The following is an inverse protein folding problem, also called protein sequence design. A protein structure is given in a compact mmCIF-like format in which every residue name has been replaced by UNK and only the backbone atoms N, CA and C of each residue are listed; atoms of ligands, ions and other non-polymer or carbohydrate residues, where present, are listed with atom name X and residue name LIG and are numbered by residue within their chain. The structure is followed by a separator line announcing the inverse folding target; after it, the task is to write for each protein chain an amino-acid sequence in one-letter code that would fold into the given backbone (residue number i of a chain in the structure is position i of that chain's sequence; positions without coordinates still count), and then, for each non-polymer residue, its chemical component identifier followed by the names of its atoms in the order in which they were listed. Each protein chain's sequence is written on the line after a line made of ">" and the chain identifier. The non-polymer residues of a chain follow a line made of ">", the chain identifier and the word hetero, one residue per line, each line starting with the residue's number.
data_IF_211858978410
#
_entry.id   IF_211858978410
#
_cell.length_a   1.000
_cell.length_b   1.000
_cell.length_c   1.000
_cell.angle_alpha   90.00
_cell.angle_beta   90.00
_cell.angle_gamma   90.00
#
_symmetry.space_group_name_H-M   'P 1'
#
loop_
_entity.id
_entity.type
_entity.pdbx_description
1 polymer ?
#
# COMPACT_ATOMS: atom_id res chain seq x y z
N UNK A 1 14.16 5.49 15.75
CA UNK A 1 13.22 5.68 16.68
C UNK A 1 12.29 6.76 16.13
N UNK A 2 11.00 6.59 16.38
CA UNK A 2 9.83 7.41 16.34
C UNK A 2 8.96 7.77 17.27
N UNK A 3 9.43 8.97 17.32
CA UNK A 3 8.68 9.99 18.85
C UNK A 3 7.55 10.56 18.30
N UNK A 4 6.76 10.20 19.31
CA UNK A 4 5.46 11.12 19.00
C UNK A 4 4.77 11.55 20.33
N UNK A 5 4.85 13.29 19.92
CA UNK A 5 4.13 13.83 20.97
C UNK A 5 2.92 14.41 20.75
N UNK A 6 2.18 14.06 21.54
CA UNK A 6 0.85 14.60 22.25
C UNK A 6 0.92 15.43 23.14
N UNK A 7 -0.56 16.49 22.57
CA UNK A 7 -0.32 17.61 23.49
C UNK A 7 -2.06 17.89 23.76
N UNK A 8 -2.19 17.69 25.42
CA UNK A 8 -3.86 17.79 25.10
C UNK A 8 -3.63 19.81 25.77
N UNK A 9 -4.81 20.12 24.16
CA UNK A 9 -5.46 21.64 24.39
C UNK A 9 -5.88 22.33 25.32
N UNK A 10 -6.58 21.08 26.57
CA UNK A 10 -7.38 21.74 27.35
C UNK A 10 -6.21 22.14 28.60
N UNK A 11 -5.61 21.06 28.98
CA UNK A 11 -4.86 21.14 29.97
C UNK A 11 -3.53 21.47 30.08
N UNK A 12 -2.85 21.62 28.78
CA UNK A 12 -1.69 21.96 28.20
C UNK A 12 -0.37 20.74 28.93
N UNK A 13 -1.02 19.75 29.02
CA UNK A 13 -0.38 18.45 29.50
C UNK A 13 0.65 17.77 28.32
N UNK A 14 1.60 17.30 28.08
CA UNK A 14 2.48 16.81 27.02
C UNK A 14 2.77 15.20 27.22
N UNK A 15 2.64 14.13 26.45
CA UNK A 15 2.77 13.22 26.84
C UNK A 15 3.48 12.72 25.64
N UNK A 16 4.81 11.78 25.66
CA UNK A 16 5.24 11.41 24.99
C UNK A 16 5.54 9.90 24.59
N UNK A 17 5.39 9.41 23.32
CA UNK A 17 5.72 8.13 22.99
C UNK A 17 6.70 7.81 22.10
N UNK A 18 7.54 6.67 22.63
CA UNK A 18 8.82 6.49 21.85
C UNK A 18 8.65 4.90 20.78
N UNK A 19 8.29 4.85 19.80
CA UNK A 19 8.31 3.83 19.07
C UNK A 19 9.72 3.32 18.78
N UNK A 20 9.75 2.11 18.67
CA UNK A 20 11.17 1.11 17.99
C UNK A 20 10.45 0.72 16.67
N UNK A 21 10.61 1.53 15.86
CA UNK A 21 10.76 1.04 14.44
C UNK A 21 12.10 0.22 13.69
N UNK A 22 11.99 -0.89 13.82
CA UNK A 22 12.55 -2.47 13.38
C UNK A 22 12.43 -2.64 11.69
N UNK A 23 13.74 -1.68 10.94
CA UNK A 23 13.13 -1.64 9.10
C UNK A 23 14.18 -3.25 9.33
N UNK A 24 13.90 -4.15 8.62
CA UNK A 24 14.90 -5.20 7.53
C UNK A 24 14.62 -4.98 6.37
N UNK A 25 15.79 -5.27 5.41
CA UNK A 25 15.49 -5.26 4.04
C UNK A 25 15.25 -6.70 3.58
N UNK A 26 14.40 -6.99 2.55
CA UNK A 26 14.15 -8.14 2.65
C UNK A 26 14.83 -9.01 1.28
N UNK A 27 15.31 -9.81 1.91
CA UNK A 27 15.91 -10.74 0.89
C UNK A 27 15.74 -11.05 -0.64
N UNK A 28 14.27 -11.55 -0.50
CA UNK A 28 13.74 -11.82 -1.32
C UNK A 28 12.66 -10.86 -1.70
N UNK A 29 12.92 -9.63 -2.87
CA UNK A 29 11.71 -9.58 -3.51
C UNK A 29 10.57 -9.54 -4.48
N UNK A 30 9.84 -9.19 -4.38
CA UNK A 30 8.39 -9.99 -5.02
C UNK A 30 8.51 -9.75 -6.91
N UNK A 31 8.71 -10.29 -7.35
CA UNK A 31 8.77 -10.59 -8.42
C UNK A 31 7.20 -10.48 -9.41
N UNK A 32 6.39 -10.49 -8.36
CA UNK A 32 4.84 -10.94 -8.92
C UNK A 32 3.91 -10.20 -8.21
N UNK A 33 3.01 -9.58 -8.80
CA UNK A 33 1.87 -8.58 -7.81
C UNK A 33 0.41 -8.99 -8.27
N UNK A 34 -0.45 -8.95 -7.25
CA UNK A 34 -1.93 -9.26 -7.54
C UNK A 34 -1.78 -7.65 -6.78
N UNK A 35 -2.64 -7.10 -7.29
CA UNK A 35 -3.23 -5.70 -7.62
C UNK A 35 -4.80 -5.24 -7.33
N UNK A 36 -5.83 -5.05 -6.08
CA UNK A 36 -6.94 -4.49 -6.13
C UNK A 36 -7.54 -3.47 -4.69
N UNK A 37 -8.59 -3.02 -5.47
CA UNK A 37 -9.61 -2.21 -4.19
C UNK A 37 -10.39 -3.10 -3.80
N UNK A 38 -10.38 -2.66 -2.17
CA UNK A 38 -11.68 -3.12 -1.09
C UNK A 38 -12.82 -2.05 -0.99
N UNK A 39 -13.42 -2.33 -0.96
CA UNK A 39 -14.77 -1.30 -1.12
C UNK A 39 -15.63 -0.76 -0.21
N UNK A 40 -15.12 -1.74 1.28
CA UNK A 40 -15.90 -1.04 2.46
C UNK A 40 -15.12 -1.19 3.82
N UNK A 41 -13.80 -0.78 3.60
CA UNK A 41 -12.79 -0.79 4.66
C UNK A 41 -11.74 0.26 4.11
N UNK A 42 -11.34 1.09 5.30
CA UNK A 42 -10.54 2.09 5.00
C UNK A 42 -8.79 1.76 5.33
N UNK A 43 -7.81 2.27 5.43
CA UNK A 43 -6.51 2.26 5.74
C UNK A 43 -6.46 1.63 6.64
N UNK A 44 -7.00 2.35 7.96
CA UNK A 44 -7.36 2.37 9.09
C UNK A 44 -7.99 0.80 9.65
N UNK A 45 -8.55 0.28 9.23
CA UNK A 45 -9.33 -0.87 9.34
C UNK A 45 -8.60 -2.02 9.16
N UNK A 46 -7.56 -1.83 7.72
CA UNK A 46 -6.59 -2.53 7.46
C UNK A 46 -5.82 -3.27 8.51
N UNK A 47 -5.43 -2.24 9.46
CA UNK A 47 -4.52 -2.59 11.46
C UNK A 47 -5.03 -3.31 11.87
N UNK A 48 -6.80 -3.13 12.12
CA UNK A 48 -7.29 -3.83 12.94
C UNK A 48 -6.90 -5.22 13.27
N UNK A 49 -7.00 -5.87 14.62
CA UNK A 49 -6.92 -7.55 14.68
C UNK A 49 -6.55 -8.11 13.46
N UNK A 50 -5.82 -9.33 13.12
CA UNK A 50 -5.59 -10.15 12.16
C UNK A 50 -6.70 -9.89 10.65
N UNK A 51 -6.80 -8.64 10.05
CA UNK A 51 -7.14 -8.08 8.90
C UNK A 51 -6.41 -8.53 7.64
N UNK A 52 -5.28 -8.21 7.93
CA UNK A 52 -4.42 -8.52 6.81
C UNK A 52 -3.85 -9.90 6.92
N UNK A 53 -3.24 -10.64 7.96
CA UNK A 53 -3.64 -11.59 7.88
C UNK A 53 -4.61 -12.75 7.08
N UNK A 54 -5.71 -12.46 7.53
CA UNK A 54 -7.16 -13.48 6.87
C UNK A 54 -7.00 -12.34 5.25
N UNK A 55 -6.41 -11.53 4.79
CA UNK A 55 -6.53 -10.99 3.68
C UNK A 55 -5.63 -12.24 2.86
N UNK A 56 -4.18 -12.46 3.11
CA UNK A 56 -3.38 -12.79 2.89
C UNK A 56 -3.36 -14.46 3.03
N UNK A 57 -4.18 -14.65 4.38
CA UNK A 57 -4.26 -16.59 3.88
C UNK A 57 -5.47 -16.93 2.72
N UNK A 58 -6.66 -16.10 2.32
CA UNK A 58 -7.14 -16.11 1.65
C UNK A 58 -6.48 -16.68 0.15
N UNK A 59 -5.36 -16.27 -0.26
CA UNK A 59 -4.46 -16.03 -1.28
C UNK A 59 -3.59 -16.95 -1.07
N UNK A 60 -3.07 -17.11 -0.08
CA UNK A 60 -1.88 -18.57 -0.06
C UNK A 60 -2.76 -19.87 0.66
N UNK A 61 -3.88 -19.75 1.03
CA UNK A 61 -4.70 -21.00 0.87
C UNK A 61 -5.58 -21.28 -0.87
N UNK A 62 -6.27 -20.64 -1.35
CA UNK A 62 -7.11 -20.61 -2.30
C UNK A 62 -6.86 -20.27 -3.37
N UNK A 63 -6.25 -18.76 -3.78
CA UNK A 63 -5.70 -18.64 -4.84
C UNK A 63 -4.00 -18.63 -5.31
N UNK A 64 -3.54 -18.39 -4.68
CA UNK A 64 -1.96 -17.92 -4.82
C UNK A 64 -0.88 -19.17 -4.04
N UNK A 65 -1.35 -20.51 -4.14
CA UNK A 65 -0.85 -22.01 -3.72
C UNK A 65 0.75 -21.73 -3.40
N UNK A 66 1.17 -20.99 -4.19
CA UNK A 66 2.81 -21.06 -4.51
C UNK A 66 3.43 -20.01 -3.43
N UNK A 67 2.47 -18.47 -3.24
CA UNK A 67 3.14 -17.46 -2.53
C UNK A 67 3.00 -18.07 -1.35
N UNK A 68 2.78 -18.83 -0.78
CA UNK A 68 2.39 -19.55 1.09
C UNK A 68 3.76 -19.29 1.68
N UNK A 69 4.76 -19.36 1.76
CA UNK A 69 6.49 -18.78 1.90
C UNK A 69 6.38 -17.42 2.40
N UNK A 70 6.25 -16.28 0.96
CA UNK A 70 6.58 -15.38 0.64
C UNK A 70 5.79 -14.66 1.06
N UNK A 71 4.25 -14.76 0.82
CA UNK A 71 3.23 -13.48 0.28
C UNK A 71 3.65 -12.38 1.22
N UNK A 72 3.19 -11.06 1.01
CA UNK A 72 3.49 -9.69 1.93
C UNK A 72 2.35 -8.98 1.45
N UNK A 73 2.36 -8.00 2.16
CA UNK A 73 1.58 -6.93 1.76
C UNK A 73 2.84 -5.46 0.99
N UNK A 74 2.85 -5.50 -0.56
CA UNK A 74 3.63 -4.45 -0.92
C UNK A 74 3.74 -2.92 -1.21
N UNK A 75 2.20 -2.96 -1.04
CA UNK A 75 1.50 -1.54 -1.26
C UNK A 75 -0.15 -1.62 -0.38
N UNK A 76 -0.09 -0.35 0.58
CA UNK A 76 -1.83 0.00 0.99
C UNK A 76 -1.80 1.60 0.90
N UNK A 77 -2.97 1.57 0.32
CA UNK A 77 -2.84 3.28 0.30
C UNK A 77 -4.52 3.46 0.17
N UNK A 78 -5.51 4.54 1.04
CA UNK A 78 -6.53 5.22 0.68
C UNK A 78 -6.91 5.30 -1.08
N UNK A 79 -7.86 4.96 -1.35
CA UNK A 79 -8.38 5.03 -2.60
C UNK A 79 -8.48 6.57 -3.14
N UNK A 80 -8.69 7.66 -2.13
CA UNK A 80 -9.04 8.86 -2.06
C UNK A 80 -7.27 9.44 -2.32
N UNK A 81 -6.52 8.76 -1.46
CA UNK A 81 -5.12 9.06 -1.88
C UNK A 81 -4.39 9.37 -3.27
N UNK A 82 -5.29 8.30 -4.00
CA UNK A 82 -4.38 8.24 -5.33
C UNK A 82 -5.84 8.19 -6.31
N UNK A 83 -6.29 9.56 -5.94
CA UNK A 83 -7.12 10.11 -6.82
C UNK A 83 -8.70 9.94 -7.45
N UNK A 84 -8.91 8.43 -6.47
CA UNK A 84 -10.81 8.47 -6.40
C UNK A 84 -11.27 9.87 -5.74
N UNK A 85 -12.33 10.06 -6.29
CA UNK A 85 -13.48 10.86 -5.45
C UNK A 85 -13.87 10.21 -4.10
N UNK A 86 -13.91 11.01 -3.25
CA UNK A 86 -14.74 10.96 -1.66
C UNK A 86 -15.93 10.25 -1.62
N UNK A 87 -16.18 8.87 -1.22
CA UNK A 87 -18.23 8.98 -1.18
C UNK A 87 -18.58 10.48 -0.96
N UNK A 88 -19.98 10.48 -1.64
CA UNK A 88 -20.76 11.37 -1.54
C UNK A 88 -21.52 11.60 0.38
N UNK A 89 -21.66 10.49 1.21
CA UNK A 89 -22.11 10.20 2.23
C UNK A 89 -20.72 9.84 3.02
N UNK A 90 -20.35 10.65 4.23
CA UNK A 90 -19.16 10.89 4.89
C UNK A 90 -19.51 9.42 5.86
N UNK A 91 -20.35 8.50 5.65
CA UNK A 91 -20.73 7.47 6.69
C UNK A 91 -19.89 6.43 5.76
N UNK A 92 -19.68 7.05 4.15
CA UNK A 92 -19.51 5.58 3.35
C UNK A 92 -18.02 5.08 3.17
N UNK A 93 -16.79 3.97 3.49
CA UNK A 93 -15.83 3.75 3.29
C UNK A 93 -15.22 4.46 2.05
N UNK A 94 -14.13 5.16 2.12
CA UNK A 94 -13.02 5.61 1.00
C UNK A 94 -13.09 4.22 0.16
N UNK A 95 -12.53 3.26 0.56
CA UNK A 95 -12.22 1.82 0.61
C UNK A 95 -10.28 1.97 0.04
N UNK A 96 -9.83 1.07 0.14
CA UNK A 96 -8.28 0.76 0.69
C UNK A 96 -7.69 -0.10 -1.22
N UNK A 97 -6.54 0.80 -1.33
CA UNK A 97 -6.03 -0.21 -2.37
C UNK A 97 -4.88 -0.79 -1.95
N UNK A 98 -4.88 -2.61 -2.58
CA UNK A 98 -4.28 -3.15 -1.79
C UNK A 98 -3.43 -3.92 -2.86
N UNK A 99 -2.05 -3.53 -2.33
CA UNK A 99 -1.38 -4.74 -3.50
C UNK A 99 -0.48 -6.40 -2.70
N UNK A 100 -0.60 -7.04 -3.28
CA UNK A 100 -0.35 -8.44 -2.17
C UNK A 100 1.17 -8.89 -3.50
N UNK A 101 2.44 -8.85 -3.12
CA UNK A 101 3.75 -9.67 -3.74
C UNK A 101 4.12 -10.57 -3.07
N UNK A 102 4.60 -11.53 -4.13
CA UNK A 102 5.55 -12.97 -4.13
C UNK A 102 6.58 -13.37 -4.82
N UNK A 103 7.79 -13.70 -4.70
CA UNK A 103 8.46 -14.38 -5.56
C UNK A 103 7.52 -15.35 -6.96
N UNK A 104 6.54 -15.72 -6.34
CA UNK A 104 5.76 -17.29 -6.67
C UNK A 104 5.27 -16.61 -8.46
N UNK A 105 5.37 -17.82 -9.36
CA UNK A 105 4.63 -17.07 -10.65
C UNK A 105 2.72 -17.55 -10.12
N UNK A 106 2.10 -16.57 -10.57
CA UNK A 106 0.72 -17.00 -10.75
C UNK A 106 -0.19 -18.40 -11.30
N UNK A 107 -0.86 -18.42 -9.82
CA UNK A 107 -1.62 -19.76 -10.31
C UNK A 107 -2.51 -19.69 -11.81
N UNK A 108 -2.83 -20.75 -11.78
CA UNK A 108 -4.00 -20.88 -12.98
C UNK A 108 -5.80 -20.11 -12.27
N UNK A 109 -5.50 -20.37 -10.89
CA UNK A 109 -6.95 -19.75 -10.64
C UNK A 109 -6.98 -18.03 -10.64
N UNK A 110 -5.76 -17.83 -10.05
CA UNK A 110 -5.45 -16.53 -11.00
C UNK A 110 -5.32 -15.66 -11.88
N UNK A 111 -4.83 -16.70 -13.03
CA UNK A 111 -5.37 -15.90 -14.27
C UNK A 111 -7.00 -16.25 -15.02
N UNK A 112 -7.47 -17.66 -14.41
CA UNK A 112 -8.72 -18.22 -14.97
C UNK A 112 -9.90 -16.68 -14.07
N UNK A 113 -9.44 -15.96 -13.22
CA UNK A 113 -10.15 -15.11 -12.55
C UNK A 113 -9.83 -13.67 -12.71
N UNK A 114 -8.49 -13.21 -14.02
CA UNK A 114 -8.31 -12.17 -14.70
C UNK A 114 -9.10 -12.19 -16.04
N UNK A 115 -9.40 -13.45 -16.35
CA UNK A 115 -10.01 -13.75 -17.82
C UNK A 115 -11.68 -13.69 -17.56
N UNK A 116 -12.31 -13.82 -16.05
CA UNK A 116 -13.61 -13.79 -15.96
C UNK A 116 -13.83 -12.78 -15.76
N UNK A 117 -13.24 -11.44 -15.18
CA UNK A 117 -13.49 -9.90 -14.97
C UNK A 117 -12.65 -9.52 -16.03
N UNK A 118 -12.46 -9.97 -17.22
CA UNK A 118 -11.66 -9.14 -18.39
C UNK A 118 -12.64 -7.97 -18.63
N UNK A 119 -14.31 -8.34 -19.27
CA UNK A 119 -14.99 -8.06 -19.63
C UNK A 119 -15.18 -6.99 -18.62
N UNK A 120 -15.33 -6.64 -17.31
CA UNK A 120 -15.60 -5.48 -16.46
C UNK A 120 -14.51 -4.17 -16.43
N UNK A 121 -13.15 -4.81 -17.15
CA UNK A 121 -12.47 -3.80 -17.09
C UNK A 121 -12.43 -2.54 -17.89
N UNK A 122 -13.44 -3.33 -19.09
CA UNK A 122 -13.56 -2.58 -20.15
C UNK A 122 -15.03 -1.56 -20.19
N UNK A 123 -15.68 -1.60 -18.85
CA UNK A 123 -16.65 -0.82 -18.42
C UNK A 123 -16.33 0.65 -17.87
N UNK A 124 -17.09 1.47 -18.34
CA UNK A 124 -16.52 3.00 -17.55
C UNK A 124 -17.08 3.13 -16.24
N UNK A 125 -17.82 2.38 -16.05
CA UNK A 125 -18.37 2.25 -14.19
C UNK A 125 -18.41 0.70 -13.78
N UNK A 126 -17.57 0.67 -12.65
CA UNK A 126 -17.51 -0.90 -12.33
C UNK A 126 -19.08 -1.07 -11.39
N UNK A 127 -19.86 -2.22 -12.20
CA UNK A 127 -21.07 -2.21 -11.50
C UNK A 127 -20.73 -2.75 -9.72
N UNK A 128 -21.62 -1.90 -8.83
CA UNK A 128 -21.57 -2.13 -7.47
C UNK A 128 -21.74 -3.52 -6.93
N UNK A 129 -22.85 -4.08 -7.82
CA UNK A 129 -23.04 -5.51 -7.75
C UNK A 129 -22.79 -6.74 -9.06
N UNK A 130 -21.43 -6.61 -9.06
CA UNK A 130 -21.33 -7.41 -9.95
C UNK A 130 -21.36 -8.88 -10.14
N UNK A 131 -21.67 -9.66 -10.65
CA UNK A 131 -22.19 -11.17 -10.27
C UNK A 131 -20.80 -11.52 -9.92
N UNK A 132 -21.01 -12.56 -8.72
CA UNK A 132 -19.87 -13.21 -7.81
C UNK A 132 -19.21 -13.92 -8.53
N UNK A 133 -17.68 -13.36 -8.92
CA UNK A 133 -16.91 -13.91 -9.49
C UNK A 133 -16.45 -15.44 -8.84
N UNK A 134 -15.61 -16.13 -9.74
CA UNK A 134 -15.95 -17.85 -8.79
C UNK A 134 -15.06 -17.84 -7.77
N UNK A 135 -14.41 -16.72 -7.35
CA UNK A 135 -13.13 -16.75 -6.37
C UNK A 135 -13.83 -15.91 -4.97
N UNK A 136 -15.31 -14.97 -5.42
CA UNK A 136 -15.63 -14.00 -4.35
C UNK A 136 -16.14 -14.27 -2.68
N UNK A 137 -16.19 -15.98 -2.91
CA UNK A 137 -17.14 -16.59 -1.89
C UNK A 137 -16.11 -16.60 -0.20
N UNK A 138 -14.81 -16.42 -1.19
CA UNK A 138 -13.40 -16.94 -0.60
C UNK A 138 -13.78 -15.37 0.84
N UNK A 139 -13.70 -14.14 -0.28
CA UNK A 139 -13.56 -12.97 0.72
C UNK A 139 -14.70 -12.02 1.09
N UNK A 140 -16.18 -12.58 0.39
CA UNK A 140 -17.25 -12.43 1.83
C UNK A 140 -17.15 -12.63 2.85
N UNK A 141 -16.96 -14.40 2.80
CA UNK A 141 -16.74 -14.81 4.33
C UNK A 141 -15.90 -14.52 5.13
N UNK A 142 -14.53 -13.54 4.27
CA UNK A 142 -14.44 -12.95 5.93
C UNK A 142 -14.38 -11.51 5.75
N UNK A 143 -15.28 -10.39 5.28
CA UNK A 143 -15.56 -9.42 5.24
C UNK A 143 -14.95 -8.44 4.30
N UNK A 144 -14.60 -9.42 3.45
CA UNK A 144 -13.76 -8.32 2.06
C UNK A 144 -14.91 -8.31 0.86
N UNK A 145 -15.11 -7.13 0.94
CA UNK A 145 -16.00 -6.21 -0.89
C UNK A 145 -14.60 -5.91 -1.67
N UNK A 146 -14.38 -6.60 -2.38
CA UNK A 146 -13.40 -6.43 -3.74
C UNK A 146 -14.07 -5.32 -4.45
N UNK A 147 -13.28 -4.38 -5.15
CA UNK A 147 -13.57 -4.20 -6.56
C UNK A 147 -13.04 -5.06 -7.77
N UNK A 148 -13.80 -5.81 -8.16
CA UNK A 148 -13.38 -6.51 -9.15
C UNK A 148 -12.93 -5.81 -10.82
N UNK A 149 -13.10 -4.68 -11.22
CA UNK A 149 -12.95 -4.32 -12.10
C UNK A 149 -11.48 -3.40 -11.77
N UNK A 150 -10.97 -3.15 -10.56
CA UNK A 150 -9.66 -3.01 -10.07
C UNK A 150 -8.28 -4.03 -9.79
N UNK A 151 -8.83 -5.05 -10.34
CA UNK A 151 -8.22 -6.29 -10.07
C UNK A 151 -7.18 -6.71 -11.07
N UNK A 152 -5.92 -6.66 -10.68
CA UNK A 152 -4.80 -6.73 -11.67
C UNK A 152 -3.76 -7.98 -11.40
N UNK A 153 -3.15 -8.65 -12.53
CA UNK A 153 -1.92 -9.28 -12.11
C UNK A 153 -0.67 -8.28 -13.33
N UNK A 154 0.46 -8.33 -12.37
CA UNK A 154 1.50 -7.46 -12.34
C UNK A 154 2.71 -8.26 -12.35
N UNK A 155 3.36 -8.46 -13.49
CA UNK A 155 5.31 -8.95 -12.90
C UNK A 155 6.23 -7.78 -13.19
N UNK A 156 6.39 -7.71 -11.92
CA UNK A 156 7.61 -6.59 -11.44
C UNK A 156 8.54 -6.79 -11.84
N UNK A 157 9.40 -5.56 -13.09
CA UNK A 157 10.70 -5.79 -13.68
C UNK A 157 11.23 -5.53 -12.37
N UNK A 158 12.63 -6.21 -12.70
CA UNK A 158 13.30 -5.89 -11.78
C UNK A 158 14.37 -4.62 -12.71
N UNK A 159 14.62 -3.22 -12.41
CA UNK A 159 14.95 -2.73 -13.07
C UNK A 159 16.40 -2.46 -12.03
N UNK A 160 17.02 -2.99 -12.76
CA UNK A 160 18.14 -2.95 -12.22
C UNK A 160 18.75 -1.57 -12.34
N UNK A 161 19.15 -1.24 -10.73
CA UNK A 161 19.20 0.55 -10.47
C UNK A 161 20.80 0.87 -10.90
N UNK A 162 21.15 0.97 -12.00
CA UNK A 162 22.50 1.63 -11.98
C UNK A 162 21.87 2.86 -13.08
N UNK A 163 21.47 3.46 -11.98
CA UNK A 163 21.66 5.12 -12.50
C UNK A 163 22.30 6.15 -11.79
N UNK A 164 23.43 6.15 -12.56
CA UNK A 164 24.75 7.14 -12.03
C UNK A 164 23.88 8.47 -12.78
N UNK A 165 23.48 9.53 -11.81
CA UNK A 165 23.62 10.69 -11.96
C UNK A 165 24.42 11.56 -12.55
N UNK A 166 24.44 11.40 -14.28
CA UNK A 166 24.94 13.37 -14.56
C UNK A 166 24.05 13.76 -15.42
N UNK A 167 23.37 14.68 -15.12
CA UNK A 167 22.76 15.60 -15.61
C UNK A 167 23.37 16.77 -16.13
N UNK A 168 24.21 17.35 -16.60
CA UNK A 168 24.26 18.25 -17.42
C UNK A 168 22.99 19.59 -17.58
N UNK A 169 22.81 20.12 -17.20
CA UNK A 169 22.30 21.20 -17.32
C UNK A 169 22.14 22.46 -18.89
N UNK A 170 21.30 22.11 -19.54
CA UNK A 170 21.00 23.16 -20.90
C UNK A 170 19.91 23.86 -20.42
N UNK A 171 19.97 24.66 -20.14
CA UNK A 171 18.24 25.30 -19.91
C UNK A 171 17.89 25.77 -21.26
N UNK A 172 16.61 25.64 -21.63
CA UNK A 172 15.97 26.41 -22.55
C UNK A 172 14.64 26.99 -21.71
N UNK A 173 14.13 28.42 -22.00
CA UNK A 173 13.14 29.21 -21.29
C UNK A 173 11.66 28.45 -21.85
N UNK A 174 10.99 27.99 -20.93
CA UNK A 174 9.39 28.44 -21.65
C UNK A 174 8.73 27.87 -19.99
N UNK A 175 7.82 29.24 -19.58
CA UNK A 175 7.07 29.22 -18.36
C UNK A 175 6.30 28.22 -17.89
N UNK A 176 6.10 27.24 -17.07
CA UNK A 176 4.99 26.91 -16.60
C UNK A 176 5.42 26.15 -14.75
N UNK A 177 4.94 26.78 -13.65
CA UNK A 177 5.08 26.54 -12.31
C UNK A 177 5.14 25.14 -11.62
N UNK A 178 6.39 24.82 -11.91
CA UNK A 178 6.76 23.18 -11.11
C UNK A 178 7.38 24.10 -9.73
N UNK A 179 6.77 23.30 -8.78
CA UNK A 179 7.03 23.17 -7.49
C UNK A 179 6.74 21.78 -6.81
N UNK A 180 7.43 20.39 -6.87
CA UNK A 180 7.26 19.17 -6.19
C UNK A 180 7.97 19.41 -4.99
N UNK A 181 7.69 20.15 -3.99
CA UNK A 181 8.64 19.72 -2.47
C UNK A 181 7.90 19.49 -1.01
N UNK A 182 8.10 18.64 -0.63
CA UNK A 182 7.26 17.87 0.37
C UNK A 182 7.50 18.85 1.88
N UNK A 183 6.36 19.03 2.61
CA UNK A 183 6.68 19.82 3.97
C UNK A 183 5.94 18.90 5.18
N UNK A 184 7.59 18.03 5.66
CA UNK A 184 7.35 18.18 7.04
C UNK A 184 7.79 18.56 7.87
N UNK A 185 7.37 19.45 8.87
CA UNK A 185 7.65 20.78 9.52
C UNK A 185 7.77 19.77 11.17
N UNK A 186 9.27 19.93 11.54
CA UNK A 186 9.80 19.81 13.01
C UNK A 186 11.18 19.59 12.45
N UNK A 187 11.97 20.94 12.36
CA UNK A 187 13.20 20.56 12.88
C UNK A 187 13.82 20.49 13.69
N UNK A 188 14.40 19.57 15.04
CA UNK A 188 14.93 19.09 15.73
C UNK A 188 16.57 19.18 15.43
N UNK A 189 17.15 19.90 15.62
CA UNK A 189 18.58 20.34 14.85
C UNK A 189 19.47 19.18 16.12
N UNK A 190 20.28 18.51 15.71
CA UNK A 190 20.94 17.12 16.17
C UNK A 190 22.01 18.01 16.03
N UNK A 191 21.99 18.12 17.41
CA UNK A 191 23.96 18.43 17.80
C UNK A 191 24.61 17.06 18.31
N UNK A 192 25.18 16.77 17.42
CA UNK A 192 26.55 15.49 17.16
C UNK A 192 27.45 15.94 18.26
N UNK A 193 27.67 15.08 19.57
CA UNK A 193 27.99 15.58 20.39
C UNK A 193 29.06 14.07 20.19
N UNK A 194 30.20 14.56 19.94
CA UNK A 194 31.33 13.32 19.83
C UNK A 194 31.93 12.44 21.29
N UNK A 195 32.07 11.29 20.73
CA UNK A 195 31.89 10.44 21.92
C UNK A 195 33.41 10.62 22.24
N UNK A 196 34.03 11.72 22.38
CA UNK A 196 35.97 11.84 22.59
C UNK A 196 35.97 12.48 24.23
N UNK A 197 34.45 12.98 24.52
CA UNK A 197 34.52 14.13 26.49
C UNK A 197 34.51 12.87 27.06
N UNK A 198 34.99 11.52 27.32
CA UNK A 198 34.85 10.86 28.32
C UNK A 198 36.26 10.32 28.47
N UNK A 199 37.25 11.06 28.78
CA UNK A 199 38.29 10.57 29.57
C UNK A 199 39.45 11.54 29.19
N UNK A 200 39.45 13.10 30.47
CA UNK A 200 40.42 13.34 30.92
C UNK A 200 39.71 13.89 31.95
#
# INVERSE_FOLDING_TARGET
>A
MLDIIGLNKKTYQVETQIIQLNIFEKSEYATNEVRFKINNLNVEDMFHEERIPYLLDIFRQNLWLGSKQDLYVTFLASASDLGQRLPLDPNDTEGVVVNLGSSSNFSTILYDLEKEISPLQKMNKCPKDFKRTSVERYFRANGFNLDWCSFKLVELTILNHNHTTNVQDKKSKTNYAEENVWELVESLQYILVSLDDINS
#
